data_IF_967205530067
#
_entry.id   IF_967205530067
#
_cell.length_a   1.000
_cell.length_b   1.000
_cell.length_c   1.000
_cell.angle_alpha   90.00
_cell.angle_beta   90.00
_cell.angle_gamma   90.00
#
_symmetry.space_group_name_H-M   'P 1'
#
loop_
_entity.id
_entity.type
_entity.pdbx_description
1 polymer ?
#
# COMPACT_ATOMS: atom_id res chain seq x y z
N UNK A 1 -30.47 6.56 23.08
CA UNK A 1 -29.10 7.09 23.21
C UNK A 1 -28.62 7.02 24.65
N UNK A 2 -27.29 6.37 25.01
CA UNK A 2 -27.09 5.84 26.18
C UNK A 2 -26.17 7.18 26.59
N UNK A 3 -26.51 8.25 26.69
CA UNK A 3 -26.14 9.35 27.59
C UNK A 3 -25.35 8.78 28.86
N UNK A 4 -26.01 8.00 29.78
CA UNK A 4 -25.90 6.78 31.12
C UNK A 4 -24.43 6.51 31.10
N UNK A 5 -23.76 5.98 29.55
CA UNK A 5 -22.39 5.83 30.10
C UNK A 5 -21.47 6.16 30.39
N UNK A 6 -21.35 7.56 30.34
CA UNK A 6 -20.30 8.52 30.42
C UNK A 6 -20.44 9.53 31.62
N UNK A 7 -21.75 9.48 32.00
CA UNK A 7 -22.09 9.95 33.46
C UNK A 7 -22.06 9.69 35.00
N UNK A 8 -21.54 9.39 35.26
CA UNK A 8 -20.88 9.82 36.64
C UNK A 8 -21.18 10.14 37.93
N UNK A 9 -20.93 10.35 39.03
CA UNK A 9 -21.84 11.17 40.32
C UNK A 9 -20.58 12.79 40.19
N UNK A 10 -19.03 12.65 39.41
CA UNK A 10 -18.65 13.73 39.15
C UNK A 10 -18.87 15.12 38.09
N UNK A 11 -19.84 14.42 37.37
CA UNK A 11 -20.59 14.97 36.02
C UNK A 11 -21.88 15.08 35.88
N UNK A 12 -22.75 14.17 37.21
CA UNK A 12 -23.89 14.74 36.87
C UNK A 12 -24.73 15.86 36.66
N UNK A 13 -24.34 16.82 37.61
CA UNK A 13 -24.33 17.93 37.81
C UNK A 13 -24.19 18.63 36.88
N UNK A 14 -23.65 18.28 35.50
CA UNK A 14 -23.31 19.23 34.28
C UNK A 14 -24.27 18.25 33.07
N UNK A 15 -25.12 18.94 32.43
CA UNK A 15 -26.25 18.65 31.61
C UNK A 15 -25.25 18.48 29.88
N UNK A 16 -24.68 17.25 29.96
CA UNK A 16 -23.29 17.45 28.94
C UNK A 16 -24.35 16.87 27.59
N UNK A 17 -24.19 17.50 26.79
CA UNK A 17 -24.25 16.84 25.50
C UNK A 17 -23.68 15.23 25.06
N UNK A 18 -24.32 14.77 24.24
CA UNK A 18 -23.66 13.50 23.85
C UNK A 18 -23.44 13.53 22.10
N UNK A 19 -23.65 14.32 21.37
CA UNK A 19 -23.77 14.50 20.65
C UNK A 19 -22.59 15.31 19.84
N UNK A 20 -21.95 15.90 20.99
CA UNK A 20 -20.28 16.03 20.36
C UNK A 20 -19.15 15.74 20.90
N UNK A 21 -18.76 14.92 20.22
CA UNK A 21 -17.31 14.26 20.74
C UNK A 21 -15.79 15.30 21.00
N UNK A 22 -15.47 15.73 21.58
CA UNK A 22 -14.34 16.54 21.80
C UNK A 22 -13.25 15.91 22.81
N UNK A 23 -12.41 14.40 22.40
CA UNK A 23 -11.80 13.73 23.77
C UNK A 23 -10.79 14.96 23.99
N UNK A 24 -10.80 14.54 25.55
CA UNK A 24 -9.67 15.33 25.85
C UNK A 24 -8.95 14.26 26.83
N UNK A 25 -7.69 14.42 27.09
CA UNK A 25 -6.88 13.48 27.84
C UNK A 25 -6.48 14.19 29.23
N UNK A 26 -6.77 13.44 30.50
CA UNK A 26 -6.68 13.96 31.43
C UNK A 26 -4.89 13.93 32.39
N UNK A 27 -4.94 14.69 33.24
CA UNK A 27 -3.33 14.33 34.19
C UNK A 27 -3.48 12.65 34.19
N UNK A 28 -4.33 12.12 35.24
CA UNK A 28 -4.54 10.75 35.09
C UNK A 28 -4.17 10.14 33.75
N UNK A 29 -3.98 10.60 32.51
CA UNK A 29 -3.90 9.75 31.74
C UNK A 29 -5.10 8.81 31.08
N UNK A 30 -6.31 9.13 31.43
CA UNK A 30 -7.27 8.55 30.98
C UNK A 30 -8.00 10.16 29.84
N UNK A 31 -8.82 8.80 28.90
CA UNK A 31 -9.35 9.96 27.96
C UNK A 31 -10.57 9.82 27.90
N UNK A 32 -11.47 11.05 28.56
CA UNK A 32 -12.73 11.66 28.53
C UNK A 32 -13.19 12.35 26.94
N UNK A 33 -14.39 11.70 27.35
CA UNK A 33 -15.28 11.73 26.16
C UNK A 33 -15.48 13.17 25.46
N UNK A 34 -15.98 13.99 26.18
CA UNK A 34 -15.61 15.75 26.63
C UNK A 34 -15.12 16.22 27.54
N UNK A 35 -14.81 17.80 27.70
CA UNK A 35 -14.68 18.69 28.77
C UNK A 35 -15.82 18.71 29.94
N UNK A 36 -16.79 18.32 29.10
CA UNK A 36 -17.64 18.16 30.00
C UNK A 36 -17.94 17.24 30.84
N UNK A 37 -18.02 15.96 29.85
CA UNK A 37 -17.94 14.51 31.03
C UNK A 37 -16.58 14.29 31.72
N UNK A 38 -15.63 15.04 31.51
CA UNK A 38 -14.42 15.28 32.76
C UNK A 38 -15.13 16.34 33.43
N UNK A 39 -16.08 17.09 33.64
CA UNK A 39 -16.67 17.90 34.66
C UNK A 39 -15.74 19.45 34.83
N UNK A 40 -14.72 19.35 33.72
CA UNK A 40 -14.16 20.89 33.91
C UNK A 40 -14.58 22.48 33.56
N UNK A 41 -14.45 23.14 34.54
CA UNK A 41 -15.31 24.04 34.53
C UNK A 41 -14.39 25.46 34.07
N UNK A 42 -13.20 25.54 34.29
CA UNK A 42 -12.34 26.59 33.69
C UNK A 42 -11.52 26.01 31.97
N UNK A 43 -11.56 26.72 31.12
CA UNK A 43 -10.68 27.22 29.99
C UNK A 43 -9.83 28.15 29.64
N UNK A 44 -8.19 27.20 29.44
CA UNK A 44 -7.42 27.92 29.32
C UNK A 44 -7.06 28.23 27.73
N UNK A 45 -6.50 29.39 26.89
CA UNK A 45 -6.63 29.25 25.12
C UNK A 45 -5.18 30.08 25.56
N UNK A 46 -4.36 29.61 24.77
CA UNK A 46 -2.97 30.01 24.52
C UNK A 46 -2.46 29.62 22.96
N UNK A 47 -2.22 30.53 21.99
CA UNK A 47 -1.80 30.09 20.51
C UNK A 47 -2.64 29.09 19.62
N UNK A 48 -3.92 29.03 19.92
CA UNK A 48 -4.94 28.41 19.51
C UNK A 48 -5.11 26.86 19.95
N UNK A 49 -4.41 26.95 21.19
CA UNK A 49 -4.59 25.26 22.08
C UNK A 49 -5.49 26.02 22.71
N UNK A 50 -6.54 24.61 23.17
CA UNK A 50 -7.55 24.88 24.73
C UNK A 50 -6.65 23.92 25.38
N UNK A 51 -6.72 24.69 26.42
CA UNK A 51 -6.26 23.26 27.78
C UNK A 51 -7.51 23.59 28.69
N UNK A 52 -7.62 22.29 29.83
CA UNK A 52 -8.94 22.75 30.65
C UNK A 52 -8.59 22.49 32.03
N UNK A 53 -8.78 22.74 32.95
CA UNK A 53 -8.83 23.03 34.54
C UNK A 53 -10.02 23.04 35.27
N UNK A 54 -10.15 22.70 36.64
CA UNK A 54 -11.08 22.72 37.91
C UNK A 54 -11.98 21.80 36.58
N UNK A 55 -11.19 20.47 36.74
CA UNK A 55 -11.96 18.98 36.63
C UNK A 55 -12.68 18.01 37.71
N UNK A 56 -14.03 17.92 37.70
CA UNK A 56 -14.37 17.30 38.95
C UNK A 56 -13.89 16.09 38.68
N UNK A 57 -14.15 15.11 37.93
CA UNK A 57 -13.90 14.06 37.21
C UNK A 57 -12.39 13.12 37.43
N UNK A 58 -11.30 14.33 36.85
CA UNK A 58 -9.90 14.27 36.85
C UNK A 58 -9.31 13.92 38.41
N UNK A 59 -8.86 12.86 38.86
CA UNK A 59 -8.29 12.63 39.97
C UNK A 59 -6.60 13.07 40.00
N UNK A 60 -6.33 14.06 40.80
CA UNK A 60 -5.13 14.75 40.70
C UNK A 60 -4.06 13.85 41.27
N UNK A 61 -3.24 13.20 40.70
CA UNK A 61 -2.30 12.31 41.41
C UNK A 61 -1.52 13.53 42.01
N UNK A 62 -1.78 13.38 43.15
CA UNK A 62 -0.95 14.51 44.23
C UNK A 62 0.47 13.82 44.66
N UNK A 63 1.35 13.87 43.54
CA UNK A 63 2.88 13.72 43.52
C UNK A 63 3.64 14.44 44.27
N UNK A 64 3.49 15.12 45.43
CA UNK A 64 4.25 16.12 46.18
C UNK A 64 4.52 17.22 45.41
N UNK A 65 3.13 18.25 45.79
CA UNK A 65 3.29 19.76 46.02
C UNK A 65 2.37 20.46 47.07
N UNK A 66 3.11 20.56 47.79
CA UNK A 66 2.33 20.85 49.02
C UNK A 66 2.38 22.89 48.53
N UNK A 67 0.69 23.69 48.96
CA UNK A 67 0.98 25.04 48.96
C UNK A 67 0.42 25.84 47.75
N UNK A 68 -0.99 25.73 47.61
CA UNK A 68 -1.61 27.02 47.06
C UNK A 68 -1.13 26.54 45.50
N UNK A 69 -2.14 25.22 44.83
CA UNK A 69 -2.19 25.57 43.51
C UNK A 69 -2.27 26.96 42.86
N UNK A 70 -1.09 26.97 41.56
CA UNK A 70 -1.62 28.52 40.91
C UNK A 70 -2.99 28.84 40.17
N UNK A 71 -3.84 29.12 39.88
CA UNK A 71 -5.05 29.50 39.51
C UNK A 71 -5.39 28.98 37.99
N UNK A 72 -4.02 28.93 37.19
CA UNK A 72 -3.83 28.16 36.23
C UNK A 72 -3.06 26.68 35.95
N UNK A 73 -3.65 25.78 36.78
CA UNK A 73 -3.16 24.32 36.50
C UNK A 73 -3.81 23.70 35.55
N UNK A 74 -3.40 23.27 34.27
CA UNK A 74 -3.93 22.45 33.25
C UNK A 74 -4.08 21.03 33.97
N UNK A 75 -5.36 20.60 33.69
CA UNK A 75 -5.60 19.12 34.28
C UNK A 75 -5.93 18.30 32.75
N UNK A 76 -6.44 18.78 31.97
CA UNK A 76 -6.72 18.31 30.56
C UNK A 76 -6.60 18.90 29.50
N UNK A 77 -5.70 18.64 28.35
CA UNK A 77 -5.53 18.57 27.33
C UNK A 77 -6.31 18.05 25.94
N UNK A 78 -6.46 18.53 25.03
CA UNK A 78 -6.81 18.02 23.63
C UNK A 78 -5.40 17.10 23.07
N UNK A 79 -4.30 16.92 23.66
CA UNK A 79 -3.26 16.52 23.51
C UNK A 79 -3.70 15.27 23.62
N UNK A 80 -2.81 13.89 22.76
CA UNK A 80 -3.29 12.42 23.09
C UNK A 80 -2.24 12.40 24.41
N UNK A 81 -3.11 11.35 25.15
CA UNK A 81 -2.32 10.46 26.28
C UNK A 81 -1.30 10.29 26.20
N UNK A 82 -0.75 10.47 26.82
CA UNK A 82 0.95 9.33 26.87
C UNK A 82 0.72 7.79 26.56
N UNK A 83 1.24 7.44 25.78
CA UNK A 83 0.69 6.00 25.55
C UNK A 83 2.11 5.26 25.54
N UNK A 84 2.53 4.39 26.48
CA UNK A 84 3.69 4.16 27.18
C UNK A 84 3.87 2.29 26.14
N UNK A 85 3.71 2.79 25.40
CA UNK A 85 2.98 1.50 24.91
C UNK A 85 5.08 0.85 24.04
N UNK A 86 5.86 -0.17 24.95
CA UNK A 86 7.04 -0.44 24.67
C UNK A 86 7.32 -1.52 23.52
N UNK A 87 6.47 -1.98 22.98
CA UNK A 87 5.71 -2.75 21.85
C UNK A 87 6.11 -1.65 20.56
N UNK A 88 5.73 -0.61 20.43
CA UNK A 88 5.22 0.26 19.10
C UNK A 88 6.33 -0.01 18.47
N UNK A 89 7.55 0.36 17.87
CA UNK A 89 8.88 0.11 17.79
C UNK A 89 8.80 -1.26 17.00
N UNK A 90 8.64 -2.25 17.91
CA UNK A 90 8.76 -3.94 17.31
C UNK A 90 7.44 -4.02 16.45
N UNK A 91 6.51 -3.26 16.77
CA UNK A 91 5.16 -2.93 15.39
C UNK A 91 5.72 -2.59 13.87
N UNK A 92 6.22 -1.57 14.07
CA UNK A 92 7.07 -0.81 12.76
C UNK A 92 8.09 -1.58 12.92
N UNK A 93 9.05 -2.08 13.42
CA UNK A 93 10.37 -2.89 12.62
C UNK A 93 9.67 -3.86 12.09
N UNK A 94 9.03 -5.07 12.24
CA UNK A 94 7.68 -6.11 11.66
C UNK A 94 7.23 -5.85 10.14
N UNK A 95 6.71 -4.48 10.15
CA UNK A 95 6.26 -3.81 9.17
C UNK A 95 7.19 -3.55 8.01
N UNK A 96 8.07 -3.10 8.47
CA UNK A 96 9.45 -2.76 7.81
C UNK A 96 9.90 -3.47 6.80
N UNK A 97 10.43 -5.24 7.68
CA UNK A 97 11.06 -6.28 7.33
C UNK A 97 9.59 -6.81 5.98
N UNK A 98 8.69 -6.91 6.61
CA UNK A 98 7.42 -7.18 5.41
C UNK A 98 7.58 -6.75 4.21
N UNK A 99 7.40 -5.54 4.29
CA UNK A 99 7.35 -4.04 3.19
C UNK A 99 8.65 -4.63 2.58
N UNK A 100 10.07 -4.70 2.92
CA UNK A 100 11.27 -5.07 2.48
C UNK A 100 11.23 -6.42 1.26
N UNK A 101 11.14 -7.36 2.32
CA UNK A 101 11.08 -8.80 1.96
C UNK A 101 9.72 -8.36 0.39
N UNK A 102 8.52 -8.31 0.44
CA UNK A 102 7.58 -7.80 -0.41
C UNK A 102 8.58 -7.37 -1.65
N UNK A 103 9.20 -6.29 -1.53
CA UNK A 103 9.72 -5.74 -2.79
C UNK A 103 10.88 -6.60 -3.46
N UNK A 104 11.41 -7.12 -2.41
CA UNK A 104 12.09 -8.47 -2.48
C UNK A 104 12.08 -9.53 -3.29
N UNK A 105 11.07 -9.83 -3.00
CA UNK A 105 10.55 -11.13 -4.38
C UNK A 105 9.76 -10.32 -5.22
N UNK A 106 9.28 -9.67 -5.54
CA UNK A 106 8.44 -9.01 -6.80
C UNK A 106 9.29 -8.93 -7.89
N UNK A 107 10.80 -8.72 -8.10
CA UNK A 107 10.95 -8.68 -9.22
C UNK A 107 11.52 -10.02 -9.23
N UNK A 108 12.34 -10.52 -8.68
CA UNK A 108 12.42 -12.18 -9.31
C UNK A 108 11.25 -13.08 -9.60
N UNK A 109 9.90 -12.52 -9.20
CA UNK A 109 9.00 -13.16 -9.49
C UNK A 109 8.09 -12.71 -11.03
N UNK A 110 8.39 -11.68 -11.48
CA UNK A 110 8.54 -10.95 -12.68
C UNK A 110 9.34 -11.79 -13.72
N UNK A 111 10.64 -11.92 -13.12
CA UNK A 111 11.66 -12.46 -14.13
C UNK A 111 11.25 -13.96 -14.10
N UNK A 112 11.22 -14.54 -13.13
CA UNK A 112 10.77 -15.96 -13.29
C UNK A 112 9.43 -16.23 -14.04
N UNK A 113 8.34 -15.26 -14.01
CA UNK A 113 7.40 -15.38 -15.64
C UNK A 113 7.70 -15.22 -16.51
N UNK A 114 8.77 -14.31 -17.01
CA UNK A 114 9.38 -13.95 -18.19
C UNK A 114 10.08 -14.83 -18.95
N UNK A 115 10.36 -15.55 -18.16
CA UNK A 115 11.48 -17.20 -18.38
C UNK A 115 10.69 -18.54 -18.77
N UNK A 116 9.21 -17.87 -18.21
CA UNK A 116 8.47 -19.54 -18.21
C UNK A 116 7.45 -19.22 -19.40
N UNK A 117 7.19 -17.98 -20.32
CA UNK A 117 6.25 -17.57 -21.49
C UNK A 117 7.37 -17.43 -22.69
N UNK A 118 6.80 -17.73 -23.73
CA UNK A 118 7.73 -17.46 -25.03
C UNK A 118 7.76 -15.75 -25.40
N UNK A 119 8.50 -15.32 -25.42
CA UNK A 119 8.82 -13.91 -26.11
C UNK A 119 7.67 -13.41 -26.41
N UNK A 120 6.86 -13.98 -27.27
CA UNK A 120 5.68 -13.29 -28.21
C UNK A 120 4.44 -13.03 -27.35
N UNK A 121 4.72 -13.65 -25.94
CA UNK A 121 3.48 -14.16 -25.21
C UNK A 121 4.04 -13.37 -23.82
N UNK A 122 4.75 -12.86 -24.05
CA UNK A 122 5.10 -12.19 -22.64
C UNK A 122 4.41 -11.24 -22.00
N UNK A 123 3.97 -10.44 -22.80
CA UNK A 123 2.87 -9.20 -22.49
C UNK A 123 1.60 -9.39 -22.19
N UNK A 124 1.30 -10.58 -22.55
CA UNK A 124 -0.06 -11.11 -22.66
C UNK A 124 -0.03 -11.96 -21.11
N UNK A 125 0.90 -12.71 -20.76
CA UNK A 125 1.19 -13.43 -19.35
C UNK A 125 1.07 -12.35 -18.21
N UNK A 126 1.67 -11.34 -18.16
CA UNK A 126 1.53 -10.22 -17.58
C UNK A 126 0.41 -9.24 -17.63
N UNK A 127 -0.30 -9.20 -18.14
CA UNK A 127 -1.78 -9.11 -17.86
C UNK A 127 -2.69 -9.44 -17.29
N UNK A 128 -2.47 -11.25 -17.75
CA UNK A 128 -3.22 -12.34 -16.86
C UNK A 128 -2.38 -11.79 -15.20
N UNK A 129 -1.31 -11.81 -15.20
CA UNK A 129 -0.61 -11.84 -14.11
C UNK A 129 -1.52 -10.68 -13.23
N UNK A 130 -1.14 -9.34 -13.88
CA UNK A 130 -1.73 -8.50 -12.74
C UNK A 130 -3.08 -8.59 -12.85
N UNK A 131 -4.49 -8.92 -13.96
CA UNK A 131 -5.91 -8.85 -13.65
C UNK A 131 -5.76 -9.55 -12.29
N UNK A 132 -5.46 -10.74 -12.44
CA UNK A 132 -5.64 -11.40 -11.35
C UNK A 132 -5.28 -11.61 -9.84
N UNK A 133 -3.68 -10.66 -9.86
CA UNK A 133 -3.30 -9.64 -8.45
C UNK A 133 -4.63 -8.79 -8.11
N UNK A 134 -5.09 -7.89 -8.99
CA UNK A 134 -5.97 -6.98 -8.87
C UNK A 134 -7.79 -7.49 -8.62
N UNK A 135 -8.08 -8.34 -9.06
CA UNK A 135 -9.29 -9.06 -8.60
C UNK A 135 -8.85 -10.01 -7.38
N UNK A 136 -8.39 -10.51 -7.13
CA UNK A 136 -7.82 -11.39 -5.95
C UNK A 136 -7.36 -11.02 -4.57
N UNK A 137 -6.64 -9.29 -4.95
CA UNK A 137 -5.66 -9.03 -3.80
C UNK A 137 -6.38 -7.45 -3.94
N UNK A 138 -6.54 -6.54 -4.88
CA UNK A 138 -6.26 -5.26 -4.68
C UNK A 138 -8.17 -4.56 -4.60
N UNK A 139 -9.27 -5.04 -5.25
CA UNK A 139 -10.18 -5.27 -5.45
C UNK A 139 -10.84 -5.83 -3.69
N UNK A 140 -10.50 -7.21 -3.15
CA UNK A 140 -11.36 -7.03 -1.81
C UNK A 140 -10.36 -6.70 -0.52
N UNK A 141 -9.14 -6.46 -0.58
CA UNK A 141 -8.49 -5.85 0.32
C UNK A 141 -8.51 -4.13 0.87
N UNK A 142 -9.27 -3.37 0.77
CA UNK A 142 -9.91 -2.21 1.34
C UNK A 142 -11.15 -2.93 1.86
N UNK A 143 -12.02 -4.09 1.22
CA UNK A 143 -13.66 -3.90 1.62
C UNK A 143 -12.73 -4.71 3.54
N UNK A 144 -11.85 -5.66 2.78
CA UNK A 144 -11.59 -6.48 4.46
C UNK A 144 -10.85 -5.88 5.71
N UNK A 145 -9.72 -4.10 4.98
CA UNK A 145 -8.68 -3.77 6.02
C UNK A 145 -9.92 -2.60 6.86
N UNK A 146 -11.42 -2.35 5.28
CA UNK A 146 -12.50 -1.59 6.24
C UNK A 146 -12.94 -2.51 7.39
N UNK A 147 -13.47 -3.93 7.50
CA UNK A 147 -14.30 -4.55 8.02
C UNK A 147 -13.03 -5.19 9.30
N UNK A 148 -11.61 -4.95 9.13
CA UNK A 148 -10.95 -4.86 9.85
C UNK A 148 -10.75 -3.87 11.15
N UNK A 149 -10.96 -2.82 10.65
CA UNK A 149 -11.07 -1.75 11.55
C UNK A 149 -12.25 -1.29 12.28
N UNK A 150 -12.95 -1.96 11.72
CA UNK A 150 -14.57 -1.56 12.12
C UNK A 150 -14.48 -2.71 13.63
N UNK A 151 -13.78 -3.75 13.37
CA UNK A 151 -13.55 -4.66 14.39
C UNK A 151 -13.10 -4.45 15.72
N UNK A 152 -11.91 -3.17 15.59
CA UNK A 152 -11.33 -2.58 16.60
C UNK A 152 -12.14 -1.34 17.58
N UNK A 153 -13.06 -0.88 16.64
CA UNK A 153 -13.97 0.05 17.09
C UNK A 153 -14.28 0.11 18.46
N UNK A 154 -14.19 0.71 19.49
CA UNK A 154 -14.55 1.00 20.68
C UNK A 154 -16.19 1.51 20.97
N UNK A 155 -15.74 2.74 20.48
CA UNK A 155 -17.22 3.59 20.60
C UNK A 155 -17.55 3.74 19.17
N UNK A 156 -19.21 3.69 18.87
CA UNK A 156 -19.48 4.28 17.34
C UNK A 156 -20.49 5.43 17.56
N UNK A 157 -20.58 6.43 16.30
CA UNK A 157 -21.49 7.82 16.72
C UNK A 157 -22.82 7.21 16.28
N UNK A 158 -23.52 7.75 17.69
CA UNK A 158 -25.05 7.57 17.36
C UNK A 158 -25.29 8.35 15.70
N UNK A 159 -26.49 7.73 14.89
CA UNK A 159 -27.33 8.64 14.25
C UNK A 159 -28.55 8.39 14.37
N UNK A 160 -29.38 9.28 13.77
CA UNK A 160 -30.58 9.70 13.58
C UNK A 160 -31.42 8.60 13.55
N UNK A 161 -30.85 7.89 12.37
CA UNK A 161 -31.59 6.58 11.93
C UNK A 161 -31.04 4.98 12.35
N UNK A 162 -31.39 4.83 13.83
CA UNK A 162 -30.91 3.91 14.56
C UNK A 162 -29.62 2.77 13.84
N UNK A 163 -28.91 3.17 13.13
CA UNK A 163 -27.37 3.05 11.95
C UNK A 163 -26.43 3.83 12.67
N UNK A 164 -25.65 2.50 13.50
CA UNK A 164 -24.22 3.46 13.71
C UNK A 164 -23.64 3.88 12.78
N UNK A 165 -22.94 5.19 12.88
CA UNK A 165 -21.91 6.48 12.16
C UNK A 165 -20.79 5.48 12.06
N UNK A 166 -19.82 6.68 11.58
CA UNK A 166 -18.14 6.14 12.10
C UNK A 166 -17.94 5.61 13.03
N UNK A 167 -16.77 5.39 13.42
CA UNK A 167 -16.24 5.24 14.79
C UNK A 167 -15.53 6.28 15.08
N UNK A 168 -15.52 6.69 16.21
CA UNK A 168 -15.15 7.68 16.91
C UNK A 168 -13.67 7.35 17.86
N UNK A 169 -13.58 6.12 18.14
CA UNK A 169 -12.29 5.79 18.64
C UNK A 169 -12.15 4.19 18.80
N UNK A 170 -10.70 4.15 18.67
CA UNK A 170 -10.21 2.58 18.00
C UNK A 170 -9.28 1.82 19.07
N UNK A 171 -9.38 0.74 19.59
CA UNK A 171 -8.17 -0.05 20.14
C UNK A 171 -7.40 -0.23 19.66
N UNK A 172 -6.37 0.56 19.77
CA UNK A 172 -4.68 0.26 19.15
C UNK A 172 -4.47 -1.07 19.77
N UNK A 173 -4.17 -1.84 20.84
CA UNK A 173 -4.14 -3.06 20.69
C UNK A 173 -4.74 -4.32 19.66
N UNK A 174 -5.84 -4.50 19.63
CA UNK A 174 -6.50 -5.04 19.07
C UNK A 174 -6.48 -4.65 17.43
N UNK A 175 -6.23 -3.39 17.14
CA UNK A 175 -6.09 -3.58 15.43
C UNK A 175 -4.64 -3.37 15.51
N UNK A 176 -3.53 -2.89 15.94
CA UNK A 176 -1.98 -3.63 15.56
C UNK A 176 -2.26 -5.13 15.78
N UNK A 177 -2.75 -5.62 16.66
CA UNK A 177 -2.67 -7.30 16.75
C UNK A 177 -2.91 -8.14 15.57
N UNK A 178 -4.49 -7.66 15.29
CA UNK A 178 -4.96 -8.11 14.03
C UNK A 178 -4.33 -8.22 13.00
N UNK A 179 -3.73 -6.33 12.76
CA UNK A 179 -2.88 -6.32 11.39
C UNK A 179 -2.07 -7.32 11.60
N UNK A 180 -0.78 -7.32 12.31
CA UNK A 180 0.30 -8.11 12.26
C UNK A 180 -0.11 -9.63 12.33
N UNK A 181 -1.29 -10.04 12.84
CA UNK A 181 -1.71 -11.35 12.55
C UNK A 181 -2.34 -11.77 11.00
N UNK A 182 -3.15 -11.10 10.59
CA UNK A 182 -3.11 -11.60 9.31
C UNK A 182 -1.19 -11.26 8.28
N UNK A 183 -0.87 -9.91 8.03
CA UNK A 183 0.48 -9.50 7.44
C UNK A 183 1.18 -10.94 7.72
N UNK A 184 1.42 -11.86 9.31
CA UNK A 184 2.64 -12.96 9.08
C UNK A 184 1.74 -13.69 8.71
N UNK A 185 0.45 -14.24 8.71
CA UNK A 185 -0.32 -15.39 8.12
C UNK A 185 -0.06 -15.26 6.31
N UNK A 186 -0.93 -14.21 5.53
CA UNK A 186 -0.31 -13.71 4.60
C UNK A 186 0.93 -14.05 4.10
N UNK A 187 2.54 -13.74 4.57
CA UNK A 187 3.33 -14.19 4.18
C UNK A 187 3.66 -15.46 4.41
N UNK A 188 3.22 -15.66 5.50
CA UNK A 188 3.29 -17.53 5.62
C UNK A 188 3.22 -18.22 4.45
N UNK A 189 1.90 -18.01 4.23
CA UNK A 189 0.64 -18.57 2.95
C UNK A 189 1.84 -18.00 1.69
N UNK A 190 2.13 -17.22 1.92
CA UNK A 190 3.13 -16.52 -0.04
C UNK A 190 4.13 -17.62 0.13
N UNK A 191 5.32 -17.37 1.18
CA UNK A 191 6.62 -18.58 1.48
C UNK A 191 5.68 -19.76 1.04
N UNK A 192 4.94 -20.70 1.45
CA UNK A 192 4.35 -22.27 0.95
C UNK A 192 3.79 -21.98 -0.53
N UNK A 193 3.41 -20.86 -1.22
CA UNK A 193 2.95 -20.93 -2.51
C UNK A 193 4.52 -20.89 -3.25
N UNK A 194 5.18 -19.91 -2.93
CA UNK A 194 6.75 -19.69 -3.45
C UNK A 194 7.65 -20.92 -3.17
N UNK A 195 7.57 -21.88 -2.05
CA UNK A 195 7.86 -23.49 -2.50
C UNK A 195 7.74 -24.03 -2.89
N UNK A 196 6.03 -24.10 -3.04
CA UNK A 196 5.28 -25.27 -3.77
C UNK A 196 5.86 -24.31 -5.34
N UNK A 197 5.71 -23.14 -5.37
CA UNK A 197 6.04 -23.06 -7.23
C UNK A 197 7.50 -23.59 -7.40
N UNK A 198 8.48 -23.10 -6.39
CA UNK A 198 10.04 -23.61 -6.81
C UNK A 198 9.75 -25.17 -6.78
N UNK A 199 9.10 -26.10 -6.23
CA UNK A 199 9.08 -27.73 -6.47
C UNK A 199 8.78 -28.13 -7.41
N UNK A 200 7.58 -27.14 -8.36
CA UNK A 200 6.72 -27.49 -9.16
C UNK A 200 8.01 -26.77 -10.50
N UNK A 201 9.03 -25.85 -10.58
CA UNK A 201 9.15 -25.60 -11.44
C UNK A 201 10.33 -26.70 -12.43
N UNK A 202 10.39 -26.86 -13.85
CA UNK A 202 10.82 -27.73 -14.54
C UNK A 202 11.17 -26.91 -15.37
N UNK A 203 12.97 -26.46 -15.63
CA UNK A 203 13.80 -25.86 -16.64
C UNK A 203 13.82 -26.31 -17.62
N UNK A 204 13.10 -25.94 -18.73
CA UNK A 204 13.59 -25.99 -19.89
C UNK A 204 14.72 -26.32 -20.05
N UNK A 205 14.94 -27.26 -20.86
CA UNK A 205 16.38 -28.22 -21.36
C UNK A 205 16.45 -26.95 -22.33
N UNK A 206 17.69 -26.73 -21.76
CA UNK A 206 18.55 -26.07 -22.44
C UNK A 206 18.21 -26.79 -24.21
N UNK A 207 17.62 -25.92 -24.99
CA UNK A 207 17.29 -26.08 -26.94
C UNK A 207 18.95 -26.71 -27.41
N UNK A 208 18.95 -27.53 -27.35
CA UNK A 208 20.19 -27.62 -28.38
C UNK A 208 20.84 -26.47 -29.02
N UNK A 209 22.27 -26.86 -29.24
CA UNK A 209 23.29 -25.34 -29.07
C UNK A 209 22.66 -25.17 -30.82
N UNK A 210 22.05 -25.70 -31.74
CA UNK A 210 21.57 -25.46 -33.22
C UNK A 210 21.44 -23.75 -33.05
N UNK A 211 20.98 -23.23 -32.19
CA UNK A 211 20.63 -21.82 -32.48
C UNK A 211 21.71 -20.31 -31.97
N UNK A 212 22.52 -21.44 -31.57
CA UNK A 212 23.82 -20.51 -30.80
C UNK A 212 25.29 -20.88 -32.18
N UNK A 213 24.91 -21.75 -33.01
CA UNK A 213 25.60 -21.96 -34.10
C UNK A 213 25.29 -21.02 -35.25
N UNK A 214 24.23 -20.21 -35.61
CA UNK A 214 23.96 -19.05 -36.79
C UNK A 214 23.98 -17.79 -35.86
N UNK A 215 25.11 -17.49 -34.60
CA UNK A 215 25.15 -16.34 -34.76
C UNK A 215 26.47 -16.42 -34.24
N UNK A 216 27.77 -17.16 -34.78
CA UNK A 216 28.53 -17.69 -34.11
C UNK A 216 29.52 -17.89 -35.72
N UNK A 217 29.20 -17.90 -36.76
CA UNK A 217 29.62 -18.30 -37.74
C UNK A 217 30.12 -17.06 -38.91
N UNK A 218 30.31 -16.01 -38.55
CA UNK A 218 30.79 -15.07 -39.56
C UNK A 218 32.22 -14.82 -39.04
N UNK A 219 33.19 -15.18 -38.94
CA UNK A 219 34.20 -14.11 -39.65
C UNK A 219 34.74 -13.97 -40.91
N UNK A 220 34.69 -12.37 -40.82
CA UNK A 220 35.09 -11.65 -42.21
C UNK A 220 36.10 -12.44 -43.20
N UNK A 221 35.36 -11.91 -44.50
CA UNK A 221 36.13 -12.42 -45.87
C UNK A 221 35.20 -13.16 -47.05
N UNK A 222 34.10 -11.97 -47.57
CA UNK A 222 33.17 -13.26 -48.76
C UNK A 222 34.26 -13.32 -49.47
N UNK A 223 34.19 -14.74 -50.10
CA UNK A 223 34.43 -15.62 -51.30
C UNK A 223 34.34 -16.45 -51.77
N UNK A 224 32.84 -16.29 -52.30
CA UNK A 224 31.73 -17.19 -53.06
C UNK A 224 31.17 -16.04 -54.12
N UNK A 225 31.87 -16.40 -55.52
CA UNK A 225 30.82 -16.77 -56.77
C UNK A 225 32.23 -17.77 -57.25
N UNK A 226 31.72 -18.58 -57.51
CA UNK A 226 31.90 -19.69 -58.68
C UNK A 226 30.79 -20.51 -58.04
N UNK A 227 29.58 -20.10 -59.36
CA UNK A 227 30.34 -19.77 -61.38
C UNK A 227 28.35 -20.19 -62.01
N UNK A 228 27.70 -19.01 -62.07
CA UNK A 228 27.35 -19.39 -63.46
C UNK A 228 27.22 -18.57 -64.34
N UNK A 229 27.47 -18.43 -65.77
CA UNK A 229 27.97 -17.78 -66.91
C UNK A 229 27.11 -16.67 -67.51
N UNK A 230 28.24 -15.79 -67.42
CA UNK A 230 27.75 -14.67 -68.76
C UNK A 230 26.82 -13.68 -68.48
N UNK A 231 27.04 -12.34 -68.39
CA UNK A 231 26.54 -10.87 -68.54
C UNK A 231 27.51 -9.87 -68.56
N UNK A 232 27.60 -8.89 -69.34
CA UNK A 232 28.51 -8.02 -69.32
C UNK A 232 28.96 -6.81 -68.43
N UNK A 233 29.96 -6.19 -68.66
CA UNK A 233 30.82 -5.57 -67.65
C UNK A 233 30.08 -3.95 -67.08
N UNK A 234 29.25 -3.28 -67.09
CA UNK A 234 28.94 -1.51 -67.23
C UNK A 234 27.52 -1.61 -66.14
N UNK A 235 27.70 -1.92 -64.67
CA UNK A 235 26.90 -1.40 -63.91
C UNK A 235 27.15 -1.53 -62.52
N UNK A 236 27.37 -0.90 -61.78
CA UNK A 236 27.47 0.23 -60.87
C UNK A 236 26.41 -0.05 -59.90
N UNK A 237 26.18 -0.37 -58.72
CA UNK A 237 24.69 -0.50 -57.94
C UNK A 237 25.90 0.57 -56.14
N UNK A 238 25.27 1.75 -56.38
CA UNK A 238 25.34 3.01 -54.78
C UNK A 238 24.75 2.42 -53.91
N UNK A 239 25.23 2.62 -52.40
CA UNK A 239 24.76 1.29 -51.24
C UNK A 239 23.30 2.80 -50.95
N UNK A 240 22.57 1.59 -50.24
CA UNK A 240 21.46 2.57 -49.41
C UNK A 240 21.14 1.90 -48.21
N UNK A 241 21.02 3.32 -47.15
CA UNK A 241 21.02 2.86 -45.75
C UNK A 241 19.86 2.57 -45.26
N UNK A 242 19.49 1.93 -44.02
CA UNK A 242 18.53 1.61 -43.49
C UNK A 242 17.32 2.35 -43.14
N UNK A 243 16.16 2.42 -43.05
CA UNK A 243 15.27 2.60 -42.37
C UNK A 243 14.01 1.21 -41.80
N UNK A 244 13.74 1.41 -40.33
CA UNK A 244 12.92 0.38 -40.18
C UNK A 244 11.47 0.77 -39.79
N UNK A 245 10.24 0.36 -40.12
CA UNK A 245 9.01 -0.15 -39.76
C UNK A 245 7.96 -0.58 -40.38
N UNK A 246 7.37 -2.12 -40.22
CA UNK A 246 6.94 -2.63 -41.75
C UNK A 246 5.16 -1.83 -41.50
N UNK A 247 4.85 -1.66 -42.42
CA UNK A 247 3.20 -1.83 -42.64
C UNK A 247 2.94 -2.11 -44.34
N UNK A 248 2.53 -3.41 -44.30
CA UNK A 248 1.51 -3.54 -45.83
C UNK A 248 2.40 -3.73 -47.13
N UNK A 249 2.13 -5.03 -47.31
CA UNK A 249 2.70 -5.74 -48.87
C UNK A 249 1.46 -5.14 -49.54
N UNK A 250 2.04 -4.38 -50.61
CA UNK A 250 1.35 -4.49 -51.85
C UNK A 250 2.20 -3.92 -53.14
N UNK A 251 2.97 -4.43 -53.65
CA UNK A 251 3.63 -4.67 -54.77
C UNK A 251 2.93 -4.26 -55.98
N UNK A 252 3.03 -2.89 -57.03
CA UNK A 252 2.26 -2.91 -57.87
C UNK A 252 3.70 -1.90 -58.84
N UNK A 253 4.33 -2.17 -59.48
CA UNK A 253 4.96 -1.73 -60.68
C UNK A 253 4.02 -1.37 -61.75
N UNK A 254 4.41 -0.40 -62.15
CA UNK A 254 3.96 0.23 -63.39
C UNK A 254 4.79 1.32 -63.81
N UNK A 255 5.69 1.45 -64.60
CA UNK A 255 6.55 2.56 -65.12
C UNK A 255 5.48 2.98 -66.75
N UNK A 256 5.12 4.35 -66.51
CA UNK A 256 5.06 4.74 -67.96
C UNK A 256 5.36 6.26 -68.47
N UNK A 257 6.48 6.48 -69.17
CA UNK A 257 6.66 8.35 -69.25
C UNK A 257 6.02 8.41 -70.54
N UNK A 258 6.14 9.78 -70.22
CA UNK A 258 5.42 10.66 -71.73
C UNK A 258 4.17 11.02 -72.03
N UNK A 259 4.64 12.34 -71.87
CA UNK A 259 3.74 13.47 -72.85
C UNK A 259 2.85 13.18 -73.47
N UNK A 260 1.59 14.56 -73.73
CA UNK A 260 1.28 14.90 -74.55
C UNK A 260 -0.47 15.56 -74.21
N UNK A 261 -0.14 17.41 -73.95
CA UNK A 261 -1.37 17.90 -73.75
C UNK A 261 -2.03 18.18 -72.60
#
# INVERSE_FOLDING_TARGET
TNVSKFVLDCNADCLCSDHNYDPVCGVDNIIYYSPCFAGCQKVFQENDKKSYGSCSCIEQSFSNMSISAPANMVEATREKCNNNCSHGPLFLAVIFFCMFFTFLVSMPSLSATLRCVAETQKSFALGIQWMTVRLLGTIPAPIFFGWLIDKSCVLWQDSCDDQHGSCLFYNNEKMSTNILTIICLVKFLSCIFFTFAWYSYRPAESAPSYAREASISEPHNQSICKGVSSVNPNEQCLGIRFAPYQNEAFTSCDAHASSVL
#
